data_IF_983460236890
#
_entry.id   IF_983460236890
#
_cell.length_a   1.000
_cell.length_b   1.000
_cell.length_c   1.000
_cell.angle_alpha   90.00
_cell.angle_beta   90.00
_cell.angle_gamma   90.00
#
_symmetry.space_group_name_H-M   'P 1'
#
loop_
_entity.id
_entity.type
_entity.pdbx_description
1 polymer ?
#
# COMPACT_ATOMS: atom_id res chain seq x y z
N UNK A 1 -2.97 -10.70 21.38
CA UNK A 1 -3.81 -11.49 20.45
C UNK A 1 -3.92 -12.56 20.21
N UNK A 2 -4.62 -13.35 20.63
CA UNK A 2 -4.51 -14.20 20.54
C UNK A 2 -5.74 -15.08 19.05
N UNK A 3 -4.69 -15.97 18.08
CA UNK A 3 -4.92 -16.54 17.03
C UNK A 3 -5.32 -17.95 17.56
N UNK A 4 -6.77 -17.84 17.25
CA UNK A 4 -6.77 -19.15 16.67
C UNK A 4 -6.48 -19.78 15.03
N UNK A 5 -5.40 -20.07 15.18
CA UNK A 5 -4.62 -20.16 13.98
C UNK A 5 -5.63 -20.40 12.76
N UNK A 6 -4.94 -19.96 11.40
CA UNK A 6 -4.49 -20.75 10.20
C UNK A 6 -3.89 -19.86 9.69
N UNK A 7 -3.16 -18.51 9.51
CA UNK A 7 -2.43 -17.58 8.99
C UNK A 7 -1.76 -16.93 9.81
N UNK A 8 -0.45 -17.22 8.41
CA UNK A 8 0.51 -16.96 9.07
C UNK A 8 1.03 -15.19 9.16
N UNK A 9 2.02 -14.48 9.98
CA UNK A 9 2.59 -13.24 9.01
C UNK A 9 2.68 -13.27 8.10
N UNK A 10 2.58 -14.04 7.09
CA UNK A 10 3.71 -13.93 5.89
C UNK A 10 2.58 -13.76 4.94
N UNK A 11 1.85 -15.14 5.35
CA UNK A 11 0.70 -15.04 4.48
C UNK A 11 -0.48 -13.77 4.55
N UNK A 12 -0.22 -12.93 5.83
CA UNK A 12 -1.15 -11.66 6.46
C UNK A 12 -0.70 -10.86 5.33
N UNK A 13 0.94 -10.53 4.94
CA UNK A 13 1.52 -9.63 3.97
C UNK A 13 1.41 -9.97 2.65
N UNK A 14 1.15 -11.23 2.19
CA UNK A 14 0.69 -11.78 1.10
C UNK A 14 -0.52 -11.07 0.81
N UNK A 15 -1.82 -11.70 1.50
CA UNK A 15 -2.91 -10.90 1.15
C UNK A 15 -3.27 -9.64 0.97
N UNK A 16 -2.72 -8.73 2.22
CA UNK A 16 -2.13 -7.46 2.38
C UNK A 16 -2.04 -6.97 0.99
N UNK A 17 -0.48 -7.53 0.05
CA UNK A 17 0.11 -6.96 -1.19
C UNK A 17 -1.19 -7.60 -2.36
N UNK A 18 -2.04 -8.28 -1.87
CA UNK A 18 -3.07 -8.79 -2.82
C UNK A 18 -3.96 -8.07 -3.43
N UNK A 19 -4.94 -7.73 -1.68
CA UNK A 19 -5.57 -6.61 -1.90
C UNK A 19 -5.47 -5.52 -2.15
N UNK A 20 -3.99 -4.53 -1.95
CA UNK A 20 -3.49 -3.58 -2.64
C UNK A 20 -3.41 -3.71 -4.28
N UNK A 21 -2.77 -4.91 -4.77
CA UNK A 21 -2.70 -4.41 -6.41
C UNK A 21 -4.35 -4.91 -6.77
N UNK A 22 -5.66 -5.28 -6.39
CA UNK A 22 -6.65 -4.91 -6.67
C UNK A 22 -6.98 -3.32 -6.36
N UNK A 23 -7.01 -2.73 -5.20
CA UNK A 23 -7.04 -1.36 -5.24
C UNK A 23 -5.87 -0.58 -6.42
N UNK A 24 -5.20 -0.77 -6.76
CA UNK A 24 -4.18 -0.16 -7.85
C UNK A 24 -5.16 -0.08 -9.34
N UNK A 25 -5.87 -1.52 -9.50
CA UNK A 25 -6.42 -1.70 -10.87
C UNK A 25 -7.92 -0.60 -10.46
N UNK A 26 -8.77 -0.52 -9.30
CA UNK A 26 -9.81 0.53 -9.15
C UNK A 26 -9.21 1.76 -9.33
N UNK A 27 -8.02 2.32 -8.87
CA UNK A 27 -7.38 4.01 -9.36
C UNK A 27 -7.07 3.78 -10.74
N UNK A 28 -6.98 2.87 -11.65
CA UNK A 28 -6.32 2.76 -12.67
C UNK A 28 -7.79 3.17 -13.62
N UNK A 29 -9.15 2.70 -13.08
CA UNK A 29 -10.00 3.06 -14.21
C UNK A 29 -10.67 4.28 -13.79
N UNK A 30 -10.46 4.98 -15.03
CA UNK A 30 -11.64 6.81 -14.40
C UNK A 30 -12.81 6.77 -14.80
N UNK A 31 -13.53 6.20 -13.90
CA UNK A 31 -15.37 6.70 -13.25
C UNK A 31 -15.43 7.36 -12.35
N UNK A 32 -16.14 7.85 -12.56
CA UNK A 32 -16.80 8.50 -11.40
C UNK A 32 -17.53 8.13 -9.67
N UNK A 33 -18.02 6.81 -10.29
CA UNK A 33 -18.56 6.21 -8.63
C UNK A 33 -16.95 5.68 -8.41
N UNK A 34 -16.10 5.80 -9.01
CA UNK A 34 -14.81 4.81 -8.44
C UNK A 34 -14.10 6.56 -7.58
N UNK A 35 -14.33 7.85 -7.87
CA UNK A 35 -14.14 8.66 -6.95
C UNK A 35 -14.31 8.71 -5.74
N UNK A 36 -15.62 8.39 -5.62
CA UNK A 36 -16.25 8.34 -4.13
C UNK A 36 -15.92 6.64 -2.81
N UNK A 37 -15.45 6.14 -3.83
CA UNK A 37 -14.79 4.70 -3.56
C UNK A 37 -13.26 4.67 -3.00
N UNK A 38 -12.85 5.73 -4.06
CA UNK A 38 -11.44 6.35 -2.86
C UNK A 38 -11.19 7.13 -1.84
N UNK A 39 -12.27 7.98 -2.13
CA UNK A 39 -12.59 8.68 -0.49
C UNK A 39 -12.79 7.59 0.72
N UNK A 40 -13.25 6.50 0.73
CA UNK A 40 -13.96 5.74 1.52
C UNK A 40 -12.77 4.75 1.99
N UNK A 41 -11.53 4.98 1.01
CA UNK A 41 -10.58 3.80 1.57
C UNK A 41 -9.39 4.56 1.78
N UNK A 42 -9.28 4.80 3.39
CA UNK A 42 -8.44 5.44 3.49
C UNK A 42 -6.61 5.81 3.11
N UNK A 43 -6.48 4.20 2.70
CA UNK A 43 -4.97 4.57 1.77
C UNK A 43 -5.26 4.54 0.65
N UNK A 44 -6.31 4.79 0.24
CA UNK A 44 -6.55 5.19 -1.43
C UNK A 44 -6.78 6.87 -1.27
N UNK A 45 -6.92 7.60 -0.26
CA UNK A 45 -7.16 8.83 0.03
C UNK A 45 -5.70 9.49 0.81
N UNK A 46 -5.13 9.19 1.70
CA UNK A 46 -3.84 9.07 1.38
C UNK A 46 -2.81 8.90 0.36
N UNK A 47 -3.10 8.03 -0.86
CA UNK A 47 -2.31 8.30 -1.62
C UNK A 47 -2.40 9.20 -2.72
N UNK A 48 -4.05 9.57 -3.05
CA UNK A 48 -4.15 10.89 -3.97
C UNK A 48 -3.65 12.15 -2.74
N UNK A 49 -3.97 12.31 -1.62
CA UNK A 49 -3.42 13.55 -1.28
C UNK A 49 -1.52 13.28 -1.27
N UNK A 50 -0.98 12.05 -1.45
CA UNK A 50 0.48 12.27 -1.50
C UNK A 50 1.10 12.46 -3.32
N UNK A 51 -0.03 12.10 -4.05
CA UNK A 51 -0.06 12.39 -5.25
C UNK A 51 -0.27 13.93 -5.86
N UNK A 52 -1.70 14.50 -5.07
CA UNK A 52 -1.42 16.04 -5.08
C UNK A 52 0.11 17.25 -4.50
N UNK A 53 0.63 16.26 -3.67
CA UNK A 53 1.77 17.11 -3.29
C UNK A 53 2.91 16.52 -3.99
N UNK A 54 2.89 15.72 -5.04
CA UNK A 54 3.77 15.13 -5.96
C UNK A 54 5.27 14.33 -4.74
N UNK A 55 4.62 13.32 -3.39
CA UNK A 55 5.43 13.12 -2.99
C UNK A 55 5.58 11.25 -2.96
N UNK A 56 5.46 10.97 -3.68
CA UNK A 56 4.88 9.74 -4.40
C UNK A 56 6.20 9.01 -4.66
N UNK A 57 6.96 10.46 -5.36
CA UNK A 57 8.51 9.16 -5.83
C UNK A 57 9.04 9.74 -4.80
N UNK A 58 9.11 10.11 -3.60
CA UNK A 58 9.64 10.23 -2.51
C UNK A 58 9.67 9.21 -1.56
N UNK A 59 8.15 8.83 -1.75
CA UNK A 59 7.73 7.52 -0.94
C UNK A 59 8.10 6.32 -1.84
N UNK A 60 8.43 5.93 -2.51
CA UNK A 60 9.12 5.13 -3.72
C UNK A 60 10.06 5.08 -3.01
N UNK A 61 11.18 5.66 -3.08
CA UNK A 61 12.38 5.84 -3.15
C UNK A 61 12.65 5.17 -1.48
N UNK A 62 12.30 5.73 -0.82
CA UNK A 62 11.98 5.66 0.70
C UNK A 62 11.55 3.72 0.57
N UNK A 63 10.43 3.62 0.31
CA UNK A 63 9.75 1.91 0.94
C UNK A 63 10.65 1.30 -0.12
N UNK A 64 11.14 1.50 -1.42
CA UNK A 64 12.37 0.63 -2.02
C UNK A 64 13.62 0.37 -1.25
N UNK A 65 13.84 1.98 -0.29
CA UNK A 65 15.48 1.39 0.65
C UNK A 65 14.81 0.80 2.05
N UNK A 66 13.73 0.76 2.32
CA UNK A 66 13.27 0.15 3.62
C UNK A 66 12.64 -1.19 3.78
N UNK A 67 12.23 -1.13 2.20
CA UNK A 67 11.28 -2.59 1.87
C UNK A 67 11.24 -4.01 2.75
N UNK A 68 12.77 -4.58 2.53
CA UNK A 68 12.98 -5.59 3.38
C UNK A 68 13.06 -5.69 4.99
N UNK A 69 13.43 -4.70 5.42
CA UNK A 69 13.57 -4.01 6.55
C UNK A 69 11.98 -3.89 7.31
N UNK A 70 11.02 -3.19 6.76
CA UNK A 70 9.82 -3.10 7.14
C UNK A 70 9.30 -4.62 7.00
N UNK A 71 9.28 -5.52 5.54
CA UNK A 71 9.21 -6.87 5.86
C UNK A 71 9.11 -7.88 7.00
N UNK A 72 10.42 -7.21 7.58
CA UNK A 72 11.35 -8.14 8.17
C UNK A 72 10.88 -7.96 9.59
N UNK A 73 10.17 -6.55 10.06
CA UNK A 73 9.55 -5.68 10.88
C UNK A 73 7.94 -7.14 11.24
N UNK A 74 7.20 -7.03 10.14
CA UNK A 74 6.35 -7.59 9.94
C UNK A 74 6.22 -9.20 9.82
N UNK A 75 7.06 -10.06 9.40
CA UNK A 75 7.13 -11.13 9.72
C UNK A 75 7.70 -11.90 11.06
N UNK A 76 7.55 -11.14 11.64
CA UNK A 76 9.15 -11.22 12.87
C UNK A 76 8.21 -11.16 14.24
N UNK A 77 9.01 -11.39 15.13
CA UNK A 77 8.13 -11.74 16.85
C UNK A 77 7.12 -10.42 17.04
N UNK A 78 7.54 -9.48 16.91
CA UNK A 78 6.82 -8.50 17.00
C UNK A 78 6.85 -7.08 15.99
N UNK A 79 5.69 -7.32 15.10
CA UNK A 79 4.77 -6.47 14.28
C UNK A 79 4.55 -5.02 14.95
N UNK A 80 4.87 -4.20 14.08
CA UNK A 80 4.30 -2.96 14.24
C UNK A 80 3.00 -2.09 13.30
N UNK A 81 1.88 -1.79 13.88
CA UNK A 81 0.85 -0.98 12.69
C UNK A 81 0.90 0.00 12.57
N UNK A 82 2.08 0.88 12.86
CA UNK A 82 2.58 2.29 11.96
C UNK A 82 3.44 1.50 11.08
N UNK A 83 4.31 0.82 11.15
CA UNK A 83 5.35 -0.03 10.05
C UNK A 83 4.13 -0.68 9.14
N UNK A 84 3.13 -1.06 9.60
CA UNK A 84 2.03 -1.55 8.46
C UNK A 84 1.97 -0.73 7.62
N UNK A 85 1.00 -0.21 8.58
CA UNK A 85 0.55 1.52 8.16
C UNK A 85 1.59 1.84 6.23
N UNK A 86 2.74 2.64 6.44
CA UNK A 86 3.73 2.53 6.09
C UNK A 86 3.85 1.30 4.87
N UNK A 87 4.06 0.92 5.14
CA UNK A 87 4.28 -0.61 4.52
C UNK A 87 3.07 -0.55 3.49
N UNK A 88 1.82 -0.45 3.58
CA UNK A 88 1.03 -0.66 2.85
C UNK A 88 1.09 0.58 1.67
N UNK A 89 1.21 2.25 1.90
CA UNK A 89 1.57 2.72 1.47
C UNK A 89 2.25 3.46 0.33
N UNK A 90 3.52 2.26 0.79
CA UNK A 90 5.21 2.60 0.76
C UNK A 90 4.64 1.41 -1.15
N UNK A 91 4.39 0.43 -0.48
CA UNK A 91 3.87 -0.70 -1.38
C UNK A 91 2.87 -0.07 -2.66
N UNK A 92 1.88 0.24 -2.36
CA UNK A 92 1.18 0.88 -3.33
C UNK A 92 1.99 2.14 -4.37
N UNK A 93 2.45 3.00 -3.70
CA UNK A 93 3.30 3.87 -4.40
C UNK A 93 4.52 3.21 -5.79
N UNK A 94 4.95 2.10 -4.81
CA UNK A 94 5.78 0.78 -5.52
C UNK A 94 4.82 0.41 -7.17
N UNK A 95 3.73 -0.16 -6.77
CA UNK A 95 3.42 -0.68 -8.45
C UNK A 95 2.80 0.32 -9.55
N UNK A 96 2.17 1.61 -8.33
CA UNK A 96 1.62 2.29 -9.37
C UNK A 96 2.97 3.14 -10.34
N UNK A 97 4.04 3.58 -10.00
CA UNK A 97 5.10 3.82 -10.19
C UNK A 97 5.87 3.27 -11.08
N UNK A 98 5.29 1.85 -10.94
CA UNK A 98 6.08 1.28 -12.41
C UNK A 98 5.31 1.07 -13.60
N UNK A 99 3.70 1.53 -13.69
CA UNK A 99 2.97 1.84 -14.79
C UNK A 99 2.70 3.53 -15.11
N UNK A 100 2.98 4.08 -14.27
CA UNK A 100 2.82 5.88 -14.82
C UNK A 100 3.96 6.67 -15.25
N UNK A 101 3.49 6.28 -16.66
CA UNK A 101 3.82 7.58 -17.88
C UNK A 101 2.91 7.95 -18.30
N UNK A 102 1.69 7.85 -17.47
CA UNK A 102 -0.03 8.61 -18.33
C UNK A 102 -0.77 9.19 -17.28
N UNK A 103 0.03 10.10 -16.47
CA UNK A 103 -1.25 10.98 -15.48
C UNK A 103 -0.52 12.53 -15.21
N UNK A 104 0.15 13.23 -16.52
CA UNK A 104 0.39 14.05 -16.77
C UNK A 104 -0.90 14.57 -17.77
#
# INVERSE_FOLDING_TARGET
LYHIGLETNEDFVKKTKAGIRNLKRIIEINDEHQQKLIKDISLLNTYCKLQKLRLTRLFHYLFRMFEKRLYKNLTGKKPNLIVFDFYKLGYLCKITHQHSNLLV
#
